data_IF_043138697811
#
_entry.id   IF_043138697811
#
_cell.length_a   1.000
_cell.length_b   1.000
_cell.length_c   1.000
_cell.angle_alpha   90.00
_cell.angle_beta   90.00
_cell.angle_gamma   90.00
#
_symmetry.space_group_name_H-M   'P 1'
#
loop_
_entity.id
_entity.type
_entity.pdbx_description
1 polymer ?
2 water ?
#
# COMPACT_ATOMS: atom_id res chain seq x y z
N UNK A 23 12.80 2.59 0.75
CA UNK A 23 12.22 3.68 1.51
C UNK A 23 11.56 4.71 0.59
N UNK A 24 10.71 4.20 -0.29
CA UNK A 24 9.92 5.05 -1.16
C UNK A 24 8.73 4.27 -1.69
N UNK A 25 8.44 4.40 -2.98
CA UNK A 25 7.44 3.58 -3.64
C UNK A 25 8.16 2.39 -4.28
N UNK A 26 7.72 1.18 -3.94
CA UNK A 26 8.37 -0.04 -4.37
C UNK A 26 7.34 -0.95 -5.01
N UNK A 27 7.56 -1.31 -6.28
CA UNK A 27 6.66 -2.20 -6.99
C UNK A 27 6.84 -3.63 -6.51
N UNK A 28 5.73 -4.33 -6.28
CA UNK A 28 5.74 -5.71 -5.82
C UNK A 28 5.05 -6.55 -6.88
N UNK A 29 5.79 -7.48 -7.48
CA UNK A 29 5.31 -8.26 -8.61
C UNK A 29 5.31 -9.77 -8.35
N UNK A 30 5.94 -10.23 -7.29
CA UNK A 30 6.12 -11.66 -7.06
C UNK A 30 5.69 -12.01 -5.64
N UNK A 31 5.39 -13.29 -5.45
CA UNK A 31 5.07 -13.79 -4.11
C UNK A 31 6.21 -13.51 -3.14
N UNK A 32 7.45 -13.76 -3.57
CA UNK A 32 8.60 -13.52 -2.71
C UNK A 32 8.66 -12.06 -2.27
N UNK A 33 8.52 -11.14 -3.22
CA UNK A 33 8.60 -9.72 -2.88
C UNK A 33 7.50 -9.32 -1.90
N UNK A 34 6.30 -9.86 -2.06
CA UNK A 34 5.21 -9.51 -1.16
C UNK A 34 5.44 -10.09 0.23
N UNK A 35 5.89 -11.33 0.32
CA UNK A 35 6.19 -11.93 1.61
C UNK A 35 7.26 -11.12 2.33
N UNK A 36 8.30 -10.70 1.60
CA UNK A 36 9.35 -9.88 2.21
C UNK A 36 8.79 -8.54 2.67
N UNK A 37 7.91 -7.94 1.88
CA UNK A 37 7.34 -6.65 2.26
C UNK A 37 6.45 -6.79 3.50
N UNK A 38 5.64 -7.85 3.56
CA UNK A 38 4.79 -8.04 4.72
C UNK A 38 5.60 -8.40 5.96
N UNK A 39 6.71 -9.11 5.79
CA UNK A 39 7.62 -9.34 6.92
C UNK A 39 8.15 -8.03 7.49
N UNK A 40 8.49 -7.09 6.61
CA UNK A 40 8.99 -5.79 7.07
C UNK A 40 7.88 -5.01 7.78
N UNK A 41 6.65 -5.13 7.30
CA UNK A 41 5.55 -4.34 7.83
C UNK A 41 5.03 -4.91 9.14
N UNK A 42 5.02 -6.24 9.26
CA UNK A 42 4.50 -6.88 10.46
C UNK A 42 5.60 -7.16 11.48
N UNK A 43 6.34 -8.25 11.32
CA UNK A 43 7.37 -8.58 12.31
C UNK A 43 8.43 -7.50 12.39
N UNK A 44 8.81 -6.91 11.25
CA UNK A 44 9.88 -5.92 11.23
C UNK A 44 9.48 -4.55 11.74
N UNK A 45 8.18 -4.28 11.84
CA UNK A 45 7.67 -3.07 12.47
C UNK A 45 8.14 -1.81 11.75
N UNK A 46 8.45 -1.93 10.45
CA UNK A 46 8.84 -0.74 9.70
C UNK A 46 7.59 -0.03 9.17
N UNK A 47 7.64 1.30 9.07
CA UNK A 47 6.47 2.03 8.56
C UNK A 47 6.20 1.67 7.11
N UNK A 48 5.04 1.08 6.86
CA UNK A 48 4.74 0.45 5.58
C UNK A 48 3.30 0.68 5.18
N UNK A 49 3.09 0.98 3.90
CA UNK A 49 1.77 1.11 3.30
C UNK A 49 1.71 0.18 2.10
N UNK A 50 0.59 -0.52 1.95
CA UNK A 50 0.34 -1.39 0.80
C UNK A 50 -0.73 -0.74 -0.05
N UNK A 51 -0.39 -0.46 -1.32
CA UNK A 51 -1.25 0.24 -2.26
C UNK A 51 -1.67 -0.75 -3.34
N UNK A 52 -2.94 -1.16 -3.30
CA UNK A 52 -3.48 -2.12 -4.26
C UNK A 52 -4.14 -1.35 -5.39
N UNK A 53 -3.66 -1.58 -6.61
CA UNK A 53 -4.10 -0.82 -7.77
C UNK A 53 -4.32 -1.78 -8.93
N UNK A 54 -4.64 -1.20 -10.09
CA UNK A 54 -4.85 -1.98 -11.30
C UNK A 54 -4.83 -1.02 -12.48
N UNK A 55 -4.47 -1.54 -13.65
CA UNK A 55 -4.44 -0.71 -14.84
C UNK A 55 -5.84 -0.19 -15.19
N UNK A 56 -6.88 -0.91 -14.77
CA UNK A 56 -8.26 -0.55 -15.09
C UNK A 56 -8.89 0.32 -14.01
N UNK A 57 -8.14 0.70 -12.97
CA UNK A 57 -8.67 1.50 -11.88
C UNK A 57 -8.66 2.97 -12.29
N UNK A 58 -9.84 3.56 -12.43
CA UNK A 58 -9.95 4.96 -12.80
C UNK A 58 -9.33 5.88 -11.77
N UNK A 59 -9.83 5.83 -10.53
CA UNK A 59 -9.31 6.76 -9.51
C UNK A 59 -7.83 6.62 -9.25
N UNK A 60 -7.26 5.42 -9.42
CA UNK A 60 -5.82 5.26 -9.22
C UNK A 60 -5.02 6.15 -10.15
N UNK A 61 -5.63 6.62 -11.24
CA UNK A 61 -4.90 7.47 -12.19
C UNK A 61 -4.51 8.80 -11.55
N UNK A 62 -5.28 9.30 -10.57
CA UNK A 62 -4.91 10.50 -9.85
C UNK A 62 -4.42 10.22 -8.44
N UNK A 63 -4.58 8.99 -7.93
CA UNK A 63 -4.04 8.67 -6.61
C UNK A 63 -2.57 8.28 -6.71
N UNK A 64 -2.21 7.51 -7.73
CA UNK A 64 -0.80 7.13 -7.90
C UNK A 64 0.12 8.35 -7.90
N UNK A 65 -0.15 9.42 -8.64
CA UNK A 65 0.68 10.63 -8.51
C UNK A 65 0.69 11.20 -7.11
N UNK A 66 -0.45 11.20 -6.42
CA UNK A 66 -0.51 11.72 -5.06
C UNK A 66 0.40 10.91 -4.14
N UNK A 67 0.42 9.59 -4.32
CA UNK A 67 1.25 8.75 -3.47
C UNK A 67 2.72 9.01 -3.73
N UNK A 68 3.07 9.34 -4.98
CA UNK A 68 4.46 9.67 -5.30
C UNK A 68 4.88 10.93 -4.55
N UNK A 69 4.03 11.97 -4.59
CA UNK A 69 4.38 13.21 -3.89
C UNK A 69 4.42 13.02 -2.39
N UNK A 70 3.55 12.17 -1.85
CA UNK A 70 3.55 11.92 -0.41
C UNK A 70 4.80 11.17 0.03
N UNK A 71 5.32 10.28 -0.81
CA UNK A 71 6.53 9.55 -0.44
C UNK A 71 7.71 10.50 -0.24
N UNK A 72 7.67 11.67 -0.88
CA UNK A 72 8.70 12.67 -0.66
C UNK A 72 8.47 13.43 0.64
N UNK A 73 7.21 13.54 1.07
CA UNK A 73 6.91 14.21 2.33
C UNK A 73 7.21 13.32 3.53
N UNK A 74 7.06 11.99 3.38
CA UNK A 74 7.31 11.02 4.44
C UNK A 74 8.36 10.05 3.92
N UNK A 75 9.64 10.46 3.89
CA UNK A 75 10.63 9.70 3.14
C UNK A 75 11.00 8.36 3.75
N UNK A 76 10.79 8.16 5.06
CA UNK A 76 11.11 6.89 5.70
C UNK A 76 10.04 5.84 5.49
N UNK A 77 8.86 6.20 5.02
CA UNK A 77 7.80 5.23 4.77
C UNK A 77 8.09 4.49 3.47
N UNK A 78 7.72 3.22 3.42
CA UNK A 78 7.77 2.44 2.20
C UNK A 78 6.34 2.11 1.79
N UNK A 79 5.96 2.51 0.57
CA UNK A 79 4.66 2.20 0.00
C UNK A 79 4.85 1.12 -1.05
N UNK A 80 4.33 -0.07 -0.77
CA UNK A 80 4.41 -1.19 -1.69
C UNK A 80 3.21 -1.14 -2.64
N UNK A 81 3.49 -0.88 -3.92
CA UNK A 81 2.44 -0.70 -4.92
C UNK A 81 2.17 -2.04 -5.60
N UNK A 82 0.94 -2.53 -5.47
CA UNK A 82 0.58 -3.89 -5.87
C UNK A 82 -0.46 -3.81 -6.97
N UNK A 83 -0.16 -4.40 -8.12
CA UNK A 83 -1.14 -4.57 -9.19
C UNK A 83 -1.86 -5.89 -8.97
N UNK A 84 -3.16 -5.83 -8.69
CA UNK A 84 -3.88 -7.04 -8.26
C UNK A 84 -4.05 -8.03 -9.40
N UNK A 85 -3.89 -7.59 -10.65
CA UNK A 85 -3.97 -8.51 -11.79
C UNK A 85 -2.71 -9.35 -11.95
N UNK A 86 -1.66 -9.07 -11.20
CA UNK A 86 -0.38 -9.74 -11.39
C UNK A 86 -0.47 -11.20 -10.98
N UNK A 87 -0.20 -12.10 -11.92
CA UNK A 87 0.03 -13.47 -11.56
C UNK A 87 1.28 -13.63 -10.71
N UNK A 88 1.32 -14.70 -9.93
CA UNK A 88 2.39 -14.89 -8.98
C UNK A 88 1.96 -14.51 -7.59
N UNK A 89 1.36 -13.32 -7.46
CA UNK A 89 0.75 -12.89 -6.20
C UNK A 89 -0.75 -13.14 -6.30
N UNK A 90 -1.14 -14.03 -7.21
CA UNK A 90 -2.56 -14.22 -7.50
C UNK A 90 -3.33 -14.64 -6.26
N UNK A 91 -2.74 -15.48 -5.41
CA UNK A 91 -3.45 -15.97 -4.23
C UNK A 91 -3.33 -15.03 -3.04
N UNK A 92 -2.21 -14.32 -2.92
CA UNK A 92 -2.08 -13.31 -1.87
C UNK A 92 -3.26 -12.34 -1.90
N UNK A 93 -3.74 -12.01 -3.10
CA UNK A 93 -4.84 -11.07 -3.24
C UNK A 93 -6.12 -11.68 -2.70
N UNK A 94 -6.52 -12.83 -3.24
CA UNK A 94 -7.74 -13.49 -2.77
C UNK A 94 -7.66 -13.80 -1.28
N UNK A 95 -6.46 -14.11 -0.78
CA UNK A 95 -6.26 -14.35 0.64
C UNK A 95 -6.26 -13.06 1.47
N UNK A 96 -6.44 -11.90 0.82
CA UNK A 96 -6.48 -10.62 1.51
C UNK A 96 -7.86 -9.98 1.53
N UNK A 97 -8.83 -10.56 0.85
CA UNK A 97 -10.19 -10.02 0.82
C UNK A 97 -10.20 -8.58 0.28
N UNK A 98 -9.61 -8.40 -0.89
CA UNK A 98 -9.63 -7.11 -1.56
C UNK A 98 -10.97 -6.96 -2.27
N UNK A 99 -11.76 -5.97 -1.86
CA UNK A 99 -13.10 -5.76 -2.37
C UNK A 99 -13.19 -4.63 -3.37
N UNK A 100 -12.15 -3.82 -3.51
CA UNK A 100 -12.19 -2.67 -4.41
C UNK A 100 -10.79 -2.14 -4.62
N UNK A 101 -10.55 -1.58 -5.81
CA UNK A 101 -9.34 -0.82 -6.06
C UNK A 101 -9.73 0.63 -6.27
N UNK A 102 -9.02 1.60 -5.67
CA UNK A 102 -7.85 1.36 -4.83
C UNK A 102 -8.20 0.84 -3.44
N UNK A 103 -7.24 0.18 -2.81
CA UNK A 103 -7.29 -0.13 -1.39
C UNK A 103 -5.92 0.13 -0.81
N UNK A 104 -5.90 0.67 0.41
CA UNK A 104 -4.66 1.00 1.09
C UNK A 104 -4.66 0.36 2.47
N UNK A 105 -3.56 -0.33 2.80
CA UNK A 105 -3.34 -0.90 4.13
C UNK A 105 -2.18 -0.16 4.79
N UNK A 106 -2.37 0.26 6.03
CA UNK A 106 -1.39 1.05 6.76
C UNK A 106 -0.86 0.24 7.93
N UNK A 107 0.47 0.22 8.08
CA UNK A 107 1.13 -0.49 9.15
C UNK A 107 2.09 0.43 9.88
N UNK A 108 2.07 0.36 11.20
CA UNK A 108 3.01 1.08 12.05
C UNK A 108 3.21 0.28 13.32
N UNK A 109 4.46 0.18 13.76
CA UNK A 109 4.76 -0.58 14.95
C UNK A 109 4.48 -2.06 14.81
N UNK A 110 4.31 -2.56 13.59
CA UNK A 110 4.12 -3.97 13.34
C UNK A 110 2.67 -4.41 13.22
N UNK A 111 1.70 -3.51 13.36
CA UNK A 111 0.29 -3.87 13.28
C UNK A 111 -0.44 -2.91 12.36
N UNK A 112 -1.59 -3.36 11.87
CA UNK A 112 -2.38 -2.60 10.92
C UNK A 112 -3.11 -1.45 11.63
N UNK A 113 -2.94 -0.24 11.12
CA UNK A 113 -3.55 0.95 11.69
C UNK A 113 -4.62 1.55 10.80
N UNK A 114 -4.89 0.96 9.63
CA UNK A 114 -5.83 1.55 8.71
C UNK A 114 -6.07 0.72 7.47
N UNK A 115 -7.28 0.83 6.92
CA UNK A 115 -7.66 0.08 5.72
C UNK A 115 -8.62 0.98 4.94
N UNK A 116 -8.07 1.76 4.02
CA UNK A 116 -8.86 2.67 3.21
C UNK A 116 -9.28 1.91 1.94
N UNK A 117 -10.58 1.65 1.83
CA UNK A 117 -11.14 0.87 0.73
C UNK A 117 -11.89 1.83 -0.18
N UNK A 118 -11.43 1.92 -1.43
CA UNK A 118 -11.98 2.88 -2.37
C UNK A 118 -11.22 4.18 -2.37
N UNK A 119 -11.53 5.02 -3.36
CA UNK A 119 -10.82 6.27 -3.55
C UNK A 119 -11.21 7.26 -2.46
N UNK A 120 -10.31 7.49 -1.50
CA UNK A 120 -10.52 8.48 -0.45
C UNK A 120 -9.15 9.04 -0.09
N UNK A 121 -8.77 10.13 -0.76
CA UNK A 121 -7.44 10.70 -0.56
C UNK A 121 -7.39 11.46 0.77
N UNK A 122 -8.52 11.99 1.23
CA UNK A 122 -8.56 12.62 2.55
C UNK A 122 -8.05 11.66 3.62
N UNK A 123 -8.60 10.45 3.64
CA UNK A 123 -8.18 9.46 4.64
C UNK A 123 -6.71 9.08 4.44
N UNK A 124 -6.29 8.92 3.19
CA UNK A 124 -4.88 8.62 2.91
C UNK A 124 -3.96 9.67 3.51
N UNK A 125 -4.26 10.95 3.28
CA UNK A 125 -3.39 12.01 3.78
C UNK A 125 -3.47 12.13 5.29
N UNK A 126 -4.67 12.00 5.86
CA UNK A 126 -4.81 12.04 7.31
C UNK A 126 -3.99 10.94 7.97
N UNK A 127 -4.00 9.74 7.40
CA UNK A 127 -3.30 8.60 8.01
C UNK A 127 -1.79 8.74 7.86
N UNK A 128 -1.33 9.16 6.68
CA UNK A 128 0.10 9.35 6.48
C UNK A 128 0.69 10.30 7.51
N UNK A 129 -0.04 11.38 7.82
CA UNK A 129 0.44 12.36 8.78
C UNK A 129 0.32 11.86 10.21
N UNK A 130 -0.83 11.27 10.56
CA UNK A 130 -1.03 10.80 11.92
C UNK A 130 0.00 9.74 12.30
N UNK A 131 0.34 8.86 11.37
CA UNK A 131 1.17 7.70 11.67
C UNK A 131 2.66 7.97 11.49
N UNK A 132 3.05 8.72 10.47
CA UNK A 132 4.44 8.77 10.04
C UNK A 132 5.06 10.16 10.10
N UNK A 133 4.38 11.14 10.71
CA UNK A 133 4.93 12.49 10.80
C UNK A 133 6.20 12.49 11.64
#
# INVERSE_FOLDING_TARGET
MGSSHHHHHHSSGLVPRGSHMENGVVLVKSEEEFINAMSKAQDGSLPSVFYFTAAWCGPCRFISPVIVELSKQYPDVTTYKVDIDEGGISNTISKLNITAVPTLHFFKGGSKKGEVVGADVTKLKNLMEQLYK
#
